data_IF_433652364858
#
_entry.id   IF_433652364858
#
_cell.length_a   1.000
_cell.length_b   1.000
_cell.length_c   1.000
_cell.angle_alpha   90.00
_cell.angle_beta   90.00
_cell.angle_gamma   90.00
#
_symmetry.space_group_name_H-M   'P 1'
#
loop_
_entity.id
_entity.type
_entity.pdbx_description
1 polymer ?
#
# COMPACT_ATOMS: atom_id res chain seq x y z
N UNK A 1 -15.86 -5.95 35.11
CA UNK A 1 -14.53 -7.26 35.19
C UNK A 1 -14.02 -7.33 34.38
N UNK A 2 -12.79 -7.68 34.35
CA UNK A 2 -11.41 -7.50 33.73
C UNK A 2 -11.32 -8.64 32.85
N UNK A 3 -11.43 -8.46 31.38
CA UNK A 3 -10.73 -9.95 30.49
C UNK A 3 -9.16 -9.33 30.89
N UNK A 4 -7.95 -10.14 31.82
CA UNK A 4 -6.93 -9.83 31.46
C UNK A 4 -5.90 -10.88 32.11
N UNK A 5 -4.94 -11.29 31.38
CA UNK A 5 -4.20 -12.61 31.48
C UNK A 5 -4.97 -13.86 31.31
N UNK A 6 -4.96 -14.59 29.66
CA UNK A 6 -5.00 -15.23 29.04
C UNK A 6 -3.21 -15.70 29.28
N UNK A 7 -2.57 -16.81 29.76
CA UNK A 7 -0.78 -16.87 29.86
C UNK A 7 -0.71 -17.15 28.49
N UNK A 8 0.76 -17.11 28.38
CA UNK A 8 1.30 -16.86 26.69
C UNK A 8 1.48 -18.20 26.54
N UNK A 9 1.60 -19.14 27.16
CA UNK A 9 1.74 -20.41 26.80
C UNK A 9 0.11 -20.88 26.29
N UNK A 10 -1.04 -20.88 26.52
CA UNK A 10 -2.49 -20.66 25.98
C UNK A 10 -2.02 -20.56 24.64
N UNK A 11 -1.45 -19.16 23.65
CA UNK A 11 -1.58 -18.60 22.58
C UNK A 11 -0.92 -19.29 22.04
N UNK A 12 0.51 -20.27 22.58
CA UNK A 12 1.34 -21.05 21.62
C UNK A 12 0.82 -22.50 21.86
N UNK A 13 0.28 -23.15 22.43
CA UNK A 13 -0.82 -24.20 22.79
C UNK A 13 -2.08 -23.71 21.19
N UNK A 14 -2.72 -23.08 20.97
CA UNK A 14 -3.39 -23.05 19.94
C UNK A 14 -2.56 -22.76 18.92
N UNK A 15 -1.77 -22.22 18.84
CA UNK A 15 -0.75 -22.04 16.86
C UNK A 15 -0.20 -23.73 17.03
N UNK A 16 0.19 -24.37 17.96
CA UNK A 16 0.55 -26.00 17.78
C UNK A 16 -0.45 -26.43 17.08
N UNK A 17 -2.00 -26.42 17.87
CA UNK A 17 -3.00 -27.24 17.81
C UNK A 17 -3.80 -27.05 16.29
N UNK A 18 -3.59 -25.93 16.06
CA UNK A 18 -3.68 -25.31 14.08
C UNK A 18 -2.95 -26.01 13.49
N UNK A 19 -2.02 -26.06 13.71
CA UNK A 19 -0.42 -26.86 12.69
C UNK A 19 -0.66 -28.70 12.80
N UNK A 20 -1.28 -28.69 13.60
CA UNK A 20 -1.54 -30.97 14.10
C UNK A 20 -2.87 -31.19 13.26
N UNK A 21 -3.98 -29.76 13.33
CA UNK A 21 -5.17 -30.25 12.86
C UNK A 21 -5.22 -30.32 11.11
N UNK A 22 -3.90 -29.39 10.51
CA UNK A 22 -3.94 -29.36 8.75
C UNK A 22 -3.00 -30.88 8.61
N UNK A 23 -2.58 -31.32 8.87
CA UNK A 23 -1.48 -32.61 8.79
C UNK A 23 -2.83 -33.64 9.22
N UNK A 24 -4.20 -33.78 9.62
CA UNK A 24 -4.78 -35.08 10.13
C UNK A 24 -6.25 -34.91 8.84
N UNK A 25 -5.90 -34.33 7.68
CA UNK A 25 -7.75 -34.56 7.28
C UNK A 25 -7.14 -34.99 5.56
N UNK A 26 -5.72 -35.43 5.16
CA UNK A 26 -4.93 -35.94 3.89
C UNK A 26 -4.82 -37.39 3.98
N UNK A 27 -5.06 -38.15 4.66
CA UNK A 27 -4.80 -39.22 4.57
C UNK A 27 -5.91 -40.19 3.23
N UNK A 28 -5.27 -40.90 2.29
CA UNK A 28 -5.77 -41.37 1.08
C UNK A 28 -5.76 -40.10 -0.09
N UNK A 29 -4.69 -40.08 -0.72
CA UNK A 29 -5.05 -39.73 -2.47
C UNK A 29 -3.30 -40.89 -2.60
N UNK A 30 -4.05 -41.46 -3.40
CA UNK A 30 -2.85 -42.95 -4.27
C UNK A 30 -1.58 -42.26 -4.82
N UNK A 31 -0.49 -42.43 -4.68
CA UNK A 31 0.80 -43.25 -5.05
C UNK A 31 0.68 -42.89 -6.78
N UNK A 32 1.21 -41.48 -6.87
CA UNK A 32 1.91 -40.89 -8.45
C UNK A 32 3.31 -41.12 -8.60
N UNK A 33 3.66 -41.16 -9.64
CA UNK A 33 5.28 -41.42 -10.38
C UNK A 33 5.83 -40.29 -9.28
N UNK A 34 7.22 -41.13 -9.26
CA UNK A 34 7.93 -39.77 -7.50
C UNK A 34 9.59 -39.69 -8.47
N UNK A 35 9.48 -38.74 -9.32
CA UNK A 35 10.99 -38.60 -9.51
C UNK A 35 11.19 -37.04 -9.61
N UNK A 36 9.93 -36.20 -9.09
CA UNK A 36 10.13 -34.65 -8.60
C UNK A 36 9.13 -34.00 -7.93
N UNK A 37 8.38 -35.05 -6.93
CA UNK A 37 7.20 -33.67 -6.01
C UNK A 37 8.64 -33.73 -5.00
N UNK A 38 8.65 -31.96 -4.98
CA UNK A 38 8.92 -31.49 -4.00
C UNK A 38 7.99 -31.70 -2.59
N UNK A 39 7.91 -32.15 -1.16
CA UNK A 39 7.00 -32.54 -0.17
C UNK A 39 6.91 -31.04 0.22
N UNK A 40 5.05 -30.95 0.31
CA UNK A 40 4.82 -29.90 1.20
C UNK A 40 5.38 -28.89 2.23
N UNK A 41 6.63 -29.41 2.93
CA UNK A 41 7.18 -28.72 3.74
C UNK A 41 8.48 -28.70 2.63
N UNK A 42 9.24 -28.90 2.26
CA UNK A 42 10.11 -28.08 1.17
C UNK A 42 9.55 -27.29 0.25
N UNK A 43 8.00 -27.35 -0.39
CA UNK A 43 7.87 -26.11 -1.13
C UNK A 43 7.28 -24.97 -0.12
N UNK A 44 7.31 -24.93 1.32
CA UNK A 44 6.64 -23.83 2.37
C UNK A 44 8.28 -23.40 2.92
N UNK A 45 9.52 -24.26 2.80
CA UNK A 45 10.47 -23.79 3.25
C UNK A 45 10.92 -22.77 2.02
N UNK A 46 11.00 -23.17 0.81
CA UNK A 46 11.27 -22.42 -0.44
C UNK A 46 11.04 -21.71 -0.36
N UNK A 47 9.33 -21.05 -0.13
CA UNK A 47 8.27 -19.93 -0.41
C UNK A 47 8.93 -18.62 0.88
N UNK A 48 9.36 -19.39 1.94
CA UNK A 48 9.82 -18.60 3.38
C UNK A 48 11.53 -18.02 2.86
N UNK A 49 11.94 -18.83 2.33
CA UNK A 49 13.43 -18.44 1.71
C UNK A 49 13.34 -17.09 0.59
N UNK A 50 12.67 -17.39 -0.22
CA UNK A 50 12.21 -16.52 -1.52
C UNK A 50 11.75 -15.37 -0.43
N UNK A 51 11.03 -15.35 0.39
CA UNK A 51 10.08 -14.31 0.89
C UNK A 51 11.02 -13.34 1.54
N UNK A 52 12.25 -14.28 2.01
CA UNK A 52 13.88 -13.02 3.06
C UNK A 52 14.36 -12.76 1.81
N UNK A 53 14.82 -13.45 0.78
CA UNK A 53 15.44 -13.16 -0.20
C UNK A 53 14.83 -11.99 -0.77
N UNK A 54 13.94 -11.89 -0.87
CA UNK A 54 12.54 -10.98 -1.50
C UNK A 54 12.37 -9.31 -0.67
N UNK A 55 13.03 -9.19 0.39
CA UNK A 55 12.86 -8.26 1.76
C UNK A 55 14.19 -7.73 1.67
N UNK A 56 14.76 -8.48 1.61
CA UNK A 56 16.57 -8.40 1.68
C UNK A 56 16.73 -7.25 0.22
N UNK A 57 16.58 -7.92 -1.02
CA UNK A 57 16.92 -7.35 -2.82
C UNK A 57 16.54 -6.06 -2.59
N UNK A 58 14.86 -6.03 -2.27
CA UNK A 58 13.69 -4.80 -2.15
C UNK A 58 14.43 -3.86 -0.92
N UNK A 59 14.80 -3.52 0.01
CA UNK A 59 15.41 -3.13 0.75
C UNK A 59 17.01 -2.34 0.41
N UNK A 60 17.66 -3.36 -0.21
CA UNK A 60 19.00 -2.83 -1.11
C UNK A 60 18.66 -1.98 -1.81
N UNK A 61 17.77 -2.28 -2.89
CA UNK A 61 17.54 -1.31 -3.89
C UNK A 61 16.85 -0.39 -3.65
N UNK A 62 16.48 0.07 -2.20
CA UNK A 62 15.57 0.71 -1.61
C UNK A 62 16.81 2.16 -1.07
N UNK A 63 18.00 1.93 -0.67
CA UNK A 63 18.96 2.24 0.01
C UNK A 63 19.90 2.91 -0.91
N UNK A 64 19.81 1.73 -2.07
CA UNK A 64 20.62 2.87 -3.35
C UNK A 64 20.29 3.95 -4.35
N UNK A 65 18.85 4.10 -4.11
CA UNK A 65 17.98 4.75 -4.92
C UNK A 65 18.24 6.22 -3.65
N UNK A 66 18.15 5.58 -2.50
CA UNK A 66 17.98 7.18 -1.41
C UNK A 66 19.33 7.20 -1.16
N UNK A 67 20.79 6.23 -1.97
CA UNK A 67 22.27 6.97 -1.70
C UNK A 67 22.20 8.10 -3.21
N UNK A 68 21.55 7.43 -4.31
CA UNK A 68 21.81 8.67 -5.08
C UNK A 68 20.82 9.62 -5.08
N UNK A 69 19.59 10.03 -4.50
CA UNK A 69 18.97 10.75 -4.18
C UNK A 69 19.41 12.14 -2.96
N UNK A 70 20.80 12.08 -2.86
CA UNK A 70 21.27 12.78 -1.36
C UNK A 70 22.06 14.14 -2.16
N UNK A 71 22.13 14.76 -3.31
CA UNK A 71 22.61 15.64 -3.90
C UNK A 71 21.88 17.02 -3.93
N UNK A 72 20.75 16.84 -3.34
CA UNK A 72 19.34 18.11 -2.68
C UNK A 72 19.23 18.08 -1.38
N UNK A 73 19.33 19.41 -1.07
CA UNK A 73 18.90 19.48 0.78
C UNK A 73 17.68 19.18 0.91
N UNK A 74 16.84 18.47 1.38
CA UNK A 74 15.90 18.14 1.90
C UNK A 74 15.34 19.24 2.92
N UNK A 75 14.29 19.12 2.84
CA UNK A 75 13.70 20.21 4.24
C UNK A 75 13.35 19.61 5.64
N UNK A 76 13.82 20.43 6.38
CA UNK A 76 13.84 19.59 7.96
C UNK A 76 12.52 19.21 8.44
N UNK A 77 11.43 20.06 8.15
CA UNK A 77 10.05 19.41 8.16
C UNK A 77 9.70 18.26 7.55
N UNK A 78 10.10 18.37 5.92
CA UNK A 78 9.64 16.89 5.40
C UNK A 78 11.03 15.82 5.88
N UNK A 79 11.83 15.64 5.95
CA UNK A 79 12.62 14.98 6.67
C UNK A 79 12.50 14.45 7.89
N UNK A 80 11.88 15.34 9.18
CA UNK A 80 11.32 14.89 10.30
C UNK A 80 10.23 14.04 10.05
N UNK A 81 9.12 14.50 8.77
CA UNK A 81 7.94 13.85 8.46
C UNK A 81 8.07 12.12 7.96
N UNK A 82 9.35 12.40 7.63
CA UNK A 82 9.83 10.80 6.67
C UNK A 82 10.33 9.97 7.40
N UNK A 83 10.69 10.10 8.89
CA UNK A 83 11.27 9.57 10.18
C UNK A 83 10.35 9.17 11.22
N UNK A 84 9.10 9.89 10.96
CA UNK A 84 7.63 9.09 11.70
C UNK A 84 7.59 7.89 11.78
N UNK A 85 7.40 7.25 12.87
CA UNK A 85 6.78 5.81 12.75
C UNK A 85 5.56 5.60 11.76
N UNK A 86 4.80 6.22 11.78
CA UNK A 86 3.44 6.08 10.51
C UNK A 86 4.50 5.93 9.38
N UNK A 87 5.09 6.58 9.02
CA UNK A 87 5.87 6.25 7.77
C UNK A 87 7.04 5.30 7.36
N UNK A 88 7.42 4.91 8.33
CA UNK A 88 8.32 3.71 8.42
C UNK A 88 7.33 2.18 9.14
N UNK A 89 6.30 2.21 9.28
CA UNK A 89 5.28 1.45 8.84
C UNK A 89 4.82 1.65 7.50
N UNK A 90 4.70 2.26 7.14
CA UNK A 90 4.25 2.21 5.66
C UNK A 90 4.89 1.92 4.81
N UNK A 91 6.59 2.03 4.94
CA UNK A 91 7.59 1.52 4.13
C UNK A 91 7.57 -0.01 4.67
N UNK A 92 7.22 -0.50 5.90
CA UNK A 92 7.23 -1.78 6.12
C UNK A 92 6.20 -2.70 5.50
N UNK A 93 5.35 -1.82 5.55
CA UNK A 93 3.66 -2.90 4.67
C UNK A 93 4.22 -2.53 3.07
N UNK A 94 4.86 -1.64 2.51
CA UNK A 94 5.23 -1.77 1.12
C UNK A 94 6.31 -2.92 0.92
N UNK A 95 7.23 -3.00 1.57
CA UNK A 95 8.23 -3.98 1.54
C UNK A 95 8.00 -5.50 1.64
N UNK A 96 6.77 -5.50 2.44
CA UNK A 96 6.05 -6.93 2.86
C UNK A 96 5.49 -7.41 2.11
N UNK A 97 4.43 -6.15 1.60
CA UNK A 97 3.48 -6.68 0.43
C UNK A 97 4.21 -6.88 -0.82
N UNK A 98 5.04 -6.26 -1.51
CA UNK A 98 5.88 -6.72 -2.66
C UNK A 98 6.79 -7.93 -2.33
N UNK A 99 7.56 -8.00 -1.39
CA UNK A 99 8.39 -9.43 -1.14
C UNK A 99 7.38 -10.58 -1.41
N UNK A 100 6.12 -10.16 -1.06
CA UNK A 100 4.68 -11.46 -0.83
C UNK A 100 4.75 -11.70 -2.51
N UNK A 101 4.61 -10.85 -3.10
CA UNK A 101 4.31 -10.80 -4.52
C UNK A 101 5.23 -11.01 -5.02
N UNK A 102 7.08 -11.00 -5.02
CA UNK A 102 8.03 -11.89 -5.70
C UNK A 102 8.51 -12.69 -5.68
N UNK A 103 8.03 -13.22 -3.79
CA UNK A 103 8.14 -14.51 -3.82
C UNK A 103 6.62 -15.59 -4.74
N UNK A 104 5.83 -14.64 -4.58
CA UNK A 104 4.82 -15.81 -5.25
C UNK A 104 5.27 -16.14 -6.57
N UNK A 105 5.73 -14.87 -7.47
CA UNK A 105 5.57 -15.06 -8.97
C UNK A 105 7.25 -15.44 -9.23
N UNK A 106 8.17 -16.00 -8.03
CA UNK A 106 9.13 -16.94 -8.00
C UNK A 106 8.60 -18.21 -7.73
N UNK A 107 7.78 -18.36 -7.39
CA UNK A 107 6.73 -19.69 -7.25
C UNK A 107 5.71 -20.45 -8.07
N UNK A 108 5.56 -19.26 -9.59
CA UNK A 108 4.49 -19.20 -10.11
C UNK A 108 4.77 -20.30 -10.76
N UNK A 109 5.56 -21.10 -11.03
CA UNK A 109 5.97 -22.25 -11.89
C UNK A 109 5.01 -23.95 -11.69
N UNK A 110 4.77 -23.55 -10.03
CA UNK A 110 3.73 -24.79 -9.91
C UNK A 110 2.50 -24.13 -9.72
N UNK A 111 2.05 -23.19 -10.04
CA UNK A 111 0.55 -22.66 -9.93
C UNK A 111 -0.12 -22.41 -11.42
N UNK A 112 -1.21 -22.17 -11.07
CA UNK A 112 -2.29 -22.17 -12.71
C UNK A 112 -1.93 -20.75 -12.75
N UNK A 113 -2.57 -20.70 -14.10
CA UNK A 113 -2.14 -19.19 -14.65
C UNK A 113 -3.61 -18.52 -13.75
N UNK A 114 -4.31 -18.90 -13.39
CA UNK A 114 -6.19 -18.48 -12.90
C UNK A 114 -5.60 -17.97 -11.28
N UNK A 115 -4.74 -18.63 -10.83
CA UNK A 115 -4.33 -18.62 -9.24
C UNK A 115 -3.31 -17.32 -9.60
N UNK A 116 -2.21 -17.16 -10.63
CA UNK A 116 -1.69 -16.28 -10.92
C UNK A 116 -2.47 -14.68 -11.06
N UNK A 117 -3.17 -14.85 -12.12
CA UNK A 117 -3.90 -13.52 -12.07
C UNK A 117 -5.12 -13.47 -10.86
N UNK A 118 -5.24 -14.22 -9.78
CA UNK A 118 -6.28 -13.44 -9.00
C UNK A 118 -5.19 -12.88 -8.13
N UNK A 119 -4.11 -13.59 -7.98
CA UNK A 119 -2.83 -12.96 -6.86
C UNK A 119 -2.56 -11.32 -7.30
N UNK A 120 -2.16 -11.40 -8.81
CA UNK A 120 -2.44 -10.60 -9.30
C UNK A 120 -3.41 -9.13 -8.98
N UNK A 121 -4.61 -9.49 -9.05
CA UNK A 121 -5.81 -8.80 -9.11
C UNK A 121 -5.56 -7.98 -7.75
N UNK A 122 -5.61 -8.97 -6.85
CA UNK A 122 -5.56 -8.95 -5.40
C UNK A 122 -4.13 -7.41 -5.21
N UNK A 123 -3.50 -8.06 -5.61
CA UNK A 123 -1.84 -7.39 -5.06
C UNK A 123 -2.42 -5.59 -5.66
N UNK A 124 -2.64 -5.61 -7.03
CA UNK A 124 -3.27 -4.59 -7.68
C UNK A 124 -4.11 -3.28 -6.49
N UNK A 125 -5.51 -4.43 -6.32
CA UNK A 125 -6.11 -3.47 -5.53
C UNK A 125 -5.57 -2.64 -4.03
N UNK A 126 -4.93 -3.55 -3.80
CA UNK A 126 -4.79 -3.06 -2.47
C UNK A 126 -3.21 -2.29 -2.68
N UNK A 127 -2.25 -2.47 -3.47
CA UNK A 127 -1.17 -1.22 -3.91
C UNK A 127 -1.65 0.24 -4.20
N UNK A 128 -2.93 -0.03 -5.06
CA UNK A 128 -3.62 1.39 -6.04
C UNK A 128 -3.82 2.38 -4.65
N UNK A 129 -5.05 1.94 -3.87
CA UNK A 129 -4.97 1.93 -2.71
C UNK A 129 -4.28 2.45 -1.73
N UNK A 130 -2.99 2.10 -1.54
CA UNK A 130 -1.87 2.34 -0.70
C UNK A 130 -1.06 3.86 -1.64
N UNK A 131 -1.16 3.62 -2.68
CA UNK A 131 -0.65 4.47 -3.39
C UNK A 131 -1.64 5.98 -3.67
N UNK A 132 -3.30 6.01 -3.53
CA UNK A 132 -3.86 7.22 -3.50
C UNK A 132 -3.39 7.58 -2.27
N UNK A 133 -3.38 6.90 -1.21
CA UNK A 133 -3.27 7.20 0.35
C UNK A 133 -1.87 8.28 -0.02
N UNK A 134 -0.65 7.69 -0.16
CA UNK A 134 0.14 8.44 -0.57
C UNK A 134 0.22 9.78 -0.88
N UNK A 135 -0.55 9.75 -2.44
CA UNK A 135 -0.94 11.26 -3.53
C UNK A 135 -2.04 11.72 -2.52
N UNK A 136 -3.32 11.68 -2.14
CA UNK A 136 -3.98 12.69 -1.06
C UNK A 136 -3.09 12.86 0.10
N UNK A 137 -2.32 12.18 0.93
CA UNK A 137 -1.11 12.81 1.77
C UNK A 137 -0.61 13.77 1.17
N UNK A 138 -0.12 13.50 0.00
CA UNK A 138 0.83 15.01 -0.60
C UNK A 138 -0.01 16.25 -1.43
N UNK A 139 -0.65 15.41 -1.94
CA UNK A 139 -1.87 16.85 -2.28
C UNK A 139 -2.51 17.58 -0.95
N UNK A 140 -2.48 16.83 0.15
CA UNK A 140 -2.57 17.75 1.76
C UNK A 140 -1.50 18.64 1.78
N UNK A 141 -0.30 18.00 1.89
CA UNK A 141 1.27 18.75 1.89
C UNK A 141 1.35 19.92 0.92
N UNK A 142 0.67 20.28 -0.36
CA UNK A 142 0.32 21.05 -1.47
C UNK A 142 -0.94 22.08 -0.93
N UNK A 143 -1.61 22.00 -0.49
CA UNK A 143 -2.70 22.60 -0.07
C UNK A 143 -2.64 23.46 1.47
N UNK A 144 -2.13 24.85 1.23
CA UNK A 144 -2.09 25.47 2.44
C UNK A 144 -3.53 25.56 3.31
N UNK A 145 -4.54 25.92 2.96
CA UNK A 145 -5.56 25.27 3.65
C UNK A 145 -6.00 24.23 4.44
N UNK A 146 -5.45 23.19 3.51
CA UNK A 146 -5.47 21.64 4.39
C UNK A 146 -4.30 21.85 5.22
N UNK A 147 -3.55 22.26 4.95
CA UNK A 147 -2.31 21.99 6.17
C UNK A 147 -2.61 23.40 7.21
N UNK A 148 -3.01 24.38 7.51
CA UNK A 148 -3.99 25.15 8.62
C UNK A 148 -5.09 24.37 8.58
N UNK A 149 -5.98 23.55 8.63
CA UNK A 149 -6.95 22.69 8.91
C UNK A 149 -6.68 21.49 10.04
N UNK A 150 -5.43 20.93 9.59
CA UNK A 150 -4.54 19.70 10.17
C UNK A 150 -4.14 20.72 11.64
N UNK A 151 -3.47 21.65 11.01
CA UNK A 151 -3.37 22.76 12.43
C UNK A 151 -4.31 23.19 13.72
N UNK A 152 -5.50 23.37 13.14
CA UNK A 152 -6.50 23.86 13.85
C UNK A 152 -6.90 22.59 14.38
N UNK A 153 -7.13 21.73 13.43
CA UNK A 153 -8.27 20.20 14.07
C UNK A 153 -7.37 18.64 13.63
N UNK A 154 -6.11 18.93 14.35
CA UNK A 154 -5.51 17.53 14.15
C UNK A 154 -6.00 16.43 14.67
N UNK A 155 -7.45 15.86 15.17
CA UNK A 155 -8.10 15.46 15.73
C UNK A 155 -9.28 14.57 14.42
N UNK A 156 -9.80 16.22 13.91
CA UNK A 156 -10.79 15.83 12.57
C UNK A 156 -9.93 15.11 11.50
N UNK A 157 -8.62 15.47 11.51
CA UNK A 157 -7.37 14.97 9.95
C UNK A 157 -7.20 13.31 10.21
N UNK A 158 -6.77 13.24 11.38
CA UNK A 158 -5.94 11.86 12.16
C UNK A 158 -7.80 10.93 11.96
N UNK A 159 -8.85 11.54 12.31
CA UNK A 159 -9.84 10.39 12.57
C UNK A 159 -10.59 10.13 10.75
N UNK A 160 -10.14 10.91 10.19
CA UNK A 160 -10.54 10.89 8.92
C UNK A 160 -9.52 9.58 7.88
N UNK A 161 -8.06 10.07 8.23
CA UNK A 161 -7.14 9.17 7.94
C UNK A 161 -7.25 7.60 8.58
N UNK A 162 -7.89 7.54 9.78
CA UNK A 162 -7.40 6.27 10.46
C UNK A 162 -8.38 5.41 9.90
N UNK A 163 -9.82 6.15 9.63
CA UNK A 163 -11.31 5.01 9.16
C UNK A 163 -10.32 5.10 7.75
N UNK A 164 -9.50 5.92 6.64
CA UNK A 164 -9.12 4.91 5.27
C UNK A 164 -7.69 4.11 5.41
N UNK A 165 -7.52 4.26 6.45
CA UNK A 165 -6.75 3.06 6.83
C UNK A 165 -7.41 1.76 7.41
N UNK A 166 -8.11 1.81 8.02
CA UNK A 166 -9.35 0.63 8.04
C UNK A 166 -10.02 0.20 7.21
N UNK A 167 -10.41 1.12 6.50
CA UNK A 167 -10.72 0.43 4.88
C UNK A 167 -9.87 -0.19 4.13
N UNK A 168 -8.18 0.11 4.50
CA UNK A 168 -7.34 -0.49 3.79
C UNK A 168 -6.98 -1.94 4.28
N UNK A 169 -7.15 -2.22 5.19
CA UNK A 169 -6.93 -3.16 6.30
C UNK A 169 -8.03 -4.00 5.96
N UNK A 170 -9.41 -3.34 6.06
CA UNK A 170 -10.63 -4.60 5.42
C UNK A 170 -10.54 -4.72 3.94
N UNK A 171 -10.16 -4.07 3.18
CA UNK A 171 -9.48 -4.19 1.51
C UNK A 171 -8.46 -5.20 1.28
N UNK A 172 -6.99 -5.01 2.37
CA UNK A 172 -6.31 -5.98 2.60
C UNK A 172 -6.62 -7.74 2.70
N UNK A 173 -7.47 -7.44 4.29
CA UNK A 173 -7.50 -8.97 4.48
C UNK A 173 -8.97 -9.81 3.81
N UNK A 174 -9.97 -9.19 3.16
CA UNK A 174 -10.68 -9.68 2.16
C UNK A 174 -10.35 -10.36 1.08
N UNK A 175 -9.42 -9.51 0.51
CA UNK A 175 -8.56 -9.38 -1.26
C UNK A 175 -7.64 -10.27 -1.01
N UNK A 176 -6.46 -9.73 -0.44
CA UNK A 176 -4.93 -9.97 -0.83
C UNK A 176 -4.45 -10.92 0.09
N UNK A 177 -4.92 -11.18 1.55
CA UNK A 177 -4.53 -11.89 2.94
C UNK A 177 -5.31 -13.35 2.12
N UNK A 178 -6.71 -13.66 2.03
CA UNK A 178 -7.30 -14.06 1.56
C UNK A 178 -7.18 -15.08 0.30
N UNK A 179 -6.52 -14.29 -0.88
CA UNK A 179 -6.50 -15.10 -1.46
C UNK A 179 -5.06 -15.43 -1.65
N UNK A 180 -4.06 -15.00 -0.97
CA UNK A 180 -3.04 -16.05 -0.55
C UNK A 180 -3.06 -16.88 0.42
N UNK A 181 -4.00 -16.73 0.95
CA UNK A 181 -4.05 -18.01 1.97
C UNK A 181 -4.51 -19.04 1.30
N UNK A 182 -6.11 -18.87 0.40
CA UNK A 182 -6.34 -19.92 -0.70
C UNK A 182 -5.39 -20.67 -1.54
N UNK A 183 -4.56 -19.73 -1.59
CA UNK A 183 -3.73 -21.01 -2.76
C UNK A 183 -2.40 -21.65 -2.35
N UNK A 184 -1.87 -20.59 -1.04
CA UNK A 184 -0.96 -21.20 -0.34
C UNK A 184 -1.58 -22.59 0.66
N UNK A 185 -2.56 -22.48 0.71
CA UNK A 185 -2.87 -23.29 2.26
C UNK A 185 -2.42 -22.60 3.98
N UNK A 186 -2.17 -21.79 3.56
CA UNK A 186 -1.51 -20.99 5.21
C UNK A 186 -1.50 -19.73 5.26
N UNK A 187 -2.03 -18.72 6.43
CA UNK A 187 -2.13 -17.77 6.68
C UNK A 187 -0.81 -16.58 7.04
N UNK A 188 -0.57 -17.88 7.20
CA UNK A 188 1.61 -17.43 7.87
C UNK A 188 2.02 -16.13 7.14
N UNK A 189 1.98 -16.13 6.13
CA UNK A 189 2.70 -15.25 4.92
C UNK A 189 1.69 -14.05 4.74
N UNK A 190 0.39 -13.70 4.96
CA UNK A 190 -0.18 -12.46 4.96
C UNK A 190 -0.32 -12.28 6.23
N UNK A 191 -0.35 -12.62 7.37
CA UNK A 191 -0.62 -11.70 8.70
C UNK A 191 0.87 -10.61 9.28
N UNK A 192 1.75 -10.80 8.23
CA UNK A 192 2.85 -9.46 8.51
C UNK A 192 2.93 -8.15 7.69
N UNK A 193 2.47 -8.04 6.48
CA UNK A 193 1.73 -6.99 6.33
C UNK A 193 0.18 -6.38 7.08
N UNK A 194 -0.73 -7.15 7.41
CA UNK A 194 -1.81 -6.96 8.79
C UNK A 194 -1.28 -6.15 9.42
N UNK A 195 -0.23 -6.74 10.53
CA UNK A 195 0.24 -6.19 11.66
C UNK A 195 1.28 -4.88 10.78
N UNK A 196 1.66 -4.52 10.03
CA UNK A 196 2.21 -2.88 9.64
C UNK A 196 1.39 -2.47 9.19
N UNK A 197 0.32 -2.55 9.14
CA UNK A 197 -1.48 -1.75 8.68
C UNK A 197 -1.74 -1.20 10.13
N UNK A 198 -2.28 -2.24 11.13
CA UNK A 198 -2.37 -2.02 12.30
C UNK A 198 -1.09 -0.89 13.45
N UNK A 199 0.28 -1.23 13.07
CA UNK A 199 1.58 -0.21 13.14
C UNK A 199 0.83 0.98 12.50
N UNK A 200 0.27 1.25 11.45
CA UNK A 200 0.49 2.99 10.54
C UNK A 200 -0.79 3.10 11.36
N UNK A 201 -2.07 2.54 11.76
CA UNK A 201 -3.58 2.43 12.04
C UNK A 201 -2.93 3.78 13.81
N UNK A 202 -2.16 2.77 14.26
CA UNK A 202 -2.05 2.90 15.77
C UNK A 202 -0.99 4.67 15.83
N UNK A 203 -0.03 5.43 14.89
CA UNK A 203 0.92 5.99 14.59
C UNK A 203 0.03 6.92 13.79
N UNK A 204 -1.47 7.23 13.85
CA UNK A 204 -2.01 8.29 12.78
C UNK A 204 -2.07 9.52 13.94
N UNK A 205 -2.26 9.24 14.94
CA UNK A 205 -2.28 10.47 15.68
C UNK A 205 -1.05 11.01 16.05
N UNK A 206 -0.09 10.26 16.18
CA UNK A 206 1.24 10.92 16.60
C UNK A 206 2.24 11.81 15.13
N UNK A 207 1.73 10.98 14.07
CA UNK A 207 1.88 11.24 12.59
C UNK A 207 0.81 12.71 12.10
N UNK A 208 -0.35 13.06 13.03
CA UNK A 208 -0.84 14.44 12.86
C UNK A 208 -0.41 15.18 13.69
N UNK A 209 -0.31 14.64 14.69
CA UNK A 209 0.26 15.43 15.93
C UNK A 209 1.76 16.27 15.55
N UNK A 210 2.39 15.65 14.51
CA UNK A 210 4.21 16.25 14.09
C UNK A 210 3.24 16.87 13.35
N UNK A 211 2.12 16.71 11.91
CA UNK A 211 2.00 17.88 10.88
C UNK A 211 1.38 19.16 11.61
N UNK A 212 0.82 18.70 12.58
CA UNK A 212 -0.04 20.15 12.99
C UNK A 212 1.46 21.15 13.70
N UNK A 213 2.11 20.91 14.66
CA UNK A 213 3.22 21.04 15.18
C UNK A 213 4.43 21.52 14.04
N UNK A 214 5.04 20.99 13.02
CA UNK A 214 5.58 21.17 11.87
C UNK A 214 5.22 22.72 11.32
N UNK A 215 5.85 23.36 11.11
CA UNK A 215 6.14 25.21 10.34
C UNK A 215 6.83 24.18 8.86
N UNK A 216 6.07 23.33 8.14
CA UNK A 216 6.07 23.12 7.24
C UNK A 216 6.53 25.15 6.05
N UNK A 217 8.20 25.17 6.03
CA UNK A 217 8.26 26.56 4.93
C UNK A 217 7.21 26.96 3.99
N UNK A 218 6.38 27.95 3.97
CA UNK A 218 5.19 28.03 3.19
C UNK A 218 5.72 28.24 1.96
N UNK A 219 6.79 28.45 1.64
CA UNK A 219 7.96 28.66 0.07
C UNK A 219 8.94 27.77 -0.10
N UNK A 220 8.79 26.39 0.32
CA UNK A 220 9.76 25.32 -0.01
C UNK A 220 9.29 24.24 -0.01
N UNK A 221 8.03 23.34 0.06
CA UNK A 221 7.72 22.32 -0.51
C UNK A 221 7.09 22.25 -1.98
N UNK A 222 8.22 22.38 -2.55
CA UNK A 222 7.86 21.92 -3.87
C UNK A 222 7.00 20.49 -4.44
N UNK A 223 5.85 20.22 -5.52
CA UNK A 223 5.39 18.98 -5.47
C UNK A 223 7.25 18.04 -5.76
N UNK A 224 8.17 18.64 -6.37
CA UNK A 224 8.91 17.81 -7.30
C UNK A 224 9.63 17.39 -6.11
N UNK A 225 10.06 17.82 -4.78
CA UNK A 225 10.25 17.86 -3.75
C UNK A 225 9.83 16.04 -2.97
N UNK A 226 8.49 16.53 -2.72
CA UNK A 226 7.78 15.90 -2.59
C UNK A 226 7.43 14.33 -3.53
N UNK A 227 7.85 14.09 -4.70
CA UNK A 227 7.26 13.44 -5.27
C UNK A 227 8.99 12.73 -5.68
N UNK A 228 10.31 12.89 -5.05
CA UNK A 228 11.43 12.79 -4.97
C UNK A 228 11.69 11.97 -3.96
N UNK A 229 11.35 12.45 -2.64
CA UNK A 229 11.23 11.77 -1.37
C UNK A 229 10.45 11.56 -0.42
N UNK A 230 9.13 11.77 -1.01
CA UNK A 230 8.15 10.90 -0.45
C UNK A 230 7.12 9.94 -1.06
N UNK A 231 6.94 10.28 -2.20
CA UNK A 231 6.35 9.76 -3.69
C UNK A 231 6.78 8.40 -3.72
N UNK A 232 8.14 8.45 -4.55
CA UNK A 232 8.90 7.62 -5.56
C UNK A 232 9.09 6.60 -4.48
N UNK A 233 10.00 6.45 -2.74
CA UNK A 233 10.31 5.52 -2.46
C UNK A 233 9.43 4.96 -1.60
N UNK A 234 8.46 5.05 -1.31
CA UNK A 234 6.84 4.92 -0.50
C UNK A 234 5.89 4.48 -1.23
N UNK A 235 5.87 4.69 -2.69
CA UNK A 235 4.79 4.16 -4.03
C UNK A 235 5.22 2.55 -3.99
N UNK A 236 4.11 2.04 -3.45
CA UNK A 236 4.25 0.23 -4.37
C UNK A 236 3.94 0.58 -5.68
N UNK A 237 5.30 -0.48 -5.98
CA UNK A 237 5.38 -0.60 -7.39
C UNK A 237 3.73 -1.74 -8.10
N UNK A 238 4.11 -1.44 -9.31
CA UNK A 238 2.81 -2.36 -9.87
C UNK A 238 3.30 -3.54 -9.76
N UNK A 239 2.35 -4.68 -10.02
CA UNK A 239 2.94 -5.92 -10.48
C UNK A 239 4.28 -6.04 -11.65
N UNK A 240 4.40 -5.60 -12.26
CA UNK A 240 5.34 -5.56 -13.35
C UNK A 240 6.51 -4.85 -13.18
N UNK A 241 6.70 -4.09 -12.32
CA UNK A 241 7.97 -3.73 -11.83
C UNK A 241 8.75 -4.66 -10.84
N UNK A 242 7.79 -5.60 -9.92
CA UNK A 242 8.27 -6.52 -9.55
C UNK A 242 8.90 -7.76 -9.57
N UNK A 243 10.31 -7.51 -10.06
CA UNK A 243 10.79 -8.66 -10.37
C UNK A 243 10.81 -9.46 -9.58
N UNK A 244 10.42 -11.70 -10.17
CA UNK A 244 11.04 -12.37 -9.74
C UNK A 244 12.00 -13.02 -9.03
N UNK A 245 13.00 -13.01 -8.25
CA UNK A 245 14.14 -13.11 -7.41
C UNK A 245 14.82 -13.95 -7.97
N UNK A 246 13.96 -15.37 -8.83
CA UNK A 246 14.88 -16.33 -9.09
C UNK A 246 15.41 -15.81 -10.44
N UNK A 247 14.88 -14.89 -11.30
CA UNK A 247 15.19 -14.07 -12.48
C UNK A 247 16.30 -13.61 -12.76
N UNK A 248 16.93 -13.05 -10.97
CA UNK A 248 18.42 -12.74 -11.29
C UNK A 248 19.80 -12.39 -10.05
N UNK A 249 19.15 -13.42 -9.60
CA UNK A 249 20.48 -13.70 -8.32
C UNK A 249 21.49 -14.68 -8.60
N UNK A 250 21.64 -14.95 -10.06
CA UNK A 250 22.79 -15.67 -11.19
C UNK A 250 22.56 -15.06 -12.00
N UNK A 251 22.35 -13.56 -12.37
CA UNK A 251 22.64 -12.66 -13.65
C UNK A 251 24.23 -12.24 -13.96
N UNK A 252 25.16 -13.13 -14.52
CA UNK A 252 26.07 -12.63 -15.54
C UNK A 252 26.87 -11.51 -15.31
N UNK A 253 28.24 -11.97 -14.89
CA UNK A 253 29.13 -11.56 -15.34
C UNK A 253 29.44 -10.97 -16.92
N UNK A 254 29.54 -9.02 -16.95
CA UNK A 254 29.07 -8.76 -18.35
C UNK A 254 30.00 -9.01 -19.41
N UNK A 255 30.49 -10.12 -19.60
CA UNK A 255 32.16 -10.38 -20.16
C UNK A 255 31.48 -11.74 -20.78
N UNK A 256 30.12 -12.46 -20.61
CA UNK A 256 30.02 -13.66 -22.21
C UNK A 256 28.79 -13.08 -23.17
N UNK A 257 30.09 -12.69 -24.26
CA UNK A 257 29.54 -12.53 -25.41
C UNK A 257 29.83 -13.78 -26.11
N UNK A 258 28.17 -13.77 -26.59
CA UNK A 258 27.68 -15.23 -27.33
C UNK A 258 26.41 -15.15 -26.92
N UNK A 259 25.21 -14.96 -28.06
CA UNK A 259 25.15 -15.06 -29.59
C UNK A 259 24.53 -16.20 -29.70
N UNK A 260 22.66 -16.66 -30.32
CA UNK A 260 22.51 -16.64 -30.56
C UNK A 260 20.89 -16.88 -30.35
N UNK A 261 20.17 -16.85 -31.32
CA UNK A 261 18.56 -16.95 -31.64
C UNK A 261 17.71 -17.40 -30.90
N UNK A 262 16.45 -16.83 -30.63
CA UNK A 262 15.45 -18.27 -29.79
C UNK A 262 14.51 -17.16 -29.87
N UNK A 263 13.71 -16.63 -31.33
CA UNK A 263 12.68 -16.44 -31.46
C UNK A 263 11.55 -17.05 -31.36
N UNK A 264 10.46 -16.49 -30.09
CA UNK A 264 9.25 -16.69 -29.85
C UNK A 264 7.83 -15.88 -29.57
N UNK A 265 7.55 -16.14 -31.08
CA UNK A 265 6.34 -15.15 -31.41
C UNK A 265 5.07 -15.52 -30.92
N UNK A 266 4.31 -14.35 -30.07
CA UNK A 266 3.48 -14.57 -29.64
C UNK A 266 2.55 -13.68 -30.96
N UNK A 267 2.06 -14.50 -31.74
CA UNK A 267 0.86 -13.63 -32.41
C UNK A 267 -0.24 -13.37 -31.65
N UNK A 268 -0.77 -12.27 -31.41
CA UNK A 268 -2.04 -11.53 -31.19
C UNK A 268 -2.81 -11.05 -31.84
N UNK A 269 -3.91 -11.80 -33.02
CA UNK A 269 -4.58 -11.42 -33.50
C UNK A 269 -5.60 -10.62 -32.58
N UNK A 270 -6.59 -9.48 -32.85
CA UNK A 270 -7.40 -8.40 -31.97
C UNK A 270 -8.60 -8.90 -32.71
N UNK A 271 -8.87 -9.81 -31.61
CA UNK A 271 -11.08 -9.42 -31.53
C UNK A 271 -11.83 -8.18 -31.68
N UNK A 272 -12.37 -8.36 -32.58
CA UNK A 272 -13.21 -6.45 -32.38
C UNK A 272 -14.44 -6.98 -31.50
N UNK A 273 -14.83 -6.10 -30.53
CA UNK A 273 -15.60 -6.02 -29.88
C UNK A 273 -16.62 -4.27 -30.43
N UNK A 274 -18.20 -4.79 -31.10
CA UNK A 274 -18.68 -4.00 -31.36
C UNK A 274 -18.94 -3.02 -30.34
N UNK A 275 -19.25 -1.46 -30.80
CA UNK A 275 -19.39 -0.15 -30.18
C UNK A 275 -20.57 -0.36 -29.59
N UNK A 276 -20.87 -0.46 -28.25
CA UNK A 276 -22.50 -0.16 -27.82
C UNK A 276 -22.47 0.82 -27.08
N UNK A 277 -23.28 1.75 -27.58
CA UNK A 277 -23.22 3.20 -26.93
C UNK A 277 -24.48 3.39 -25.86
N UNK A 278 -23.90 3.38 -24.58
CA UNK A 278 -25.00 4.09 -23.73
C UNK A 278 -24.68 4.55 -22.55
N UNK A 279 -25.70 6.08 -22.68
CA UNK A 279 -25.40 6.86 -21.14
C UNK A 279 -24.53 7.08 -20.46
N UNK A 280 -24.34 8.63 -20.46
CA UNK A 280 -23.79 9.41 -19.61
C UNK A 280 -24.50 9.53 -18.18
N UNK A 281 -24.27 8.96 -17.20
CA UNK A 281 -24.36 9.33 -15.93
C UNK A 281 -23.65 10.61 -15.34
N UNK A 282 -24.01 11.59 -15.06
CA UNK A 282 -23.49 12.63 -14.31
C UNK A 282 -23.21 12.39 -12.90
N UNK A 283 -22.09 12.09 -12.30
CA UNK A 283 -21.55 11.99 -11.05
C UNK A 283 -22.28 13.30 -10.68
N UNK A 284 -23.25 13.52 -9.50
CA UNK A 284 -23.51 14.50 -8.92
C UNK A 284 -22.95 14.42 -7.83
N UNK A 285 -22.50 15.42 -7.17
CA UNK A 285 -21.56 15.84 -5.69
C UNK A 285 -22.74 16.30 -4.60
N UNK A 286 -22.47 15.11 -3.79
CA UNK A 286 -23.62 15.29 -2.70
C UNK A 286 -24.09 16.27 -1.57
N UNK A 287 -23.37 17.41 -1.78
CA UNK A 287 -22.69 18.45 -0.65
C UNK A 287 -23.13 20.12 -1.53
N UNK A 288 -23.37 20.55 -2.32
CA UNK A 288 -23.97 21.57 -2.91
C UNK A 288 -25.47 21.46 -3.43
N UNK A 289 -26.48 21.61 -2.30
CA UNK A 289 -27.41 22.58 -2.51
C UNK A 289 -28.33 22.89 -1.26
N UNK A 290 -27.71 23.43 -0.50
CA UNK A 290 -28.97 24.08 0.88
C UNK A 290 -28.25 25.22 1.24
N UNK A 291 -28.26 26.20 0.75
CA UNK A 291 -28.13 27.69 1.57
C UNK A 291 -28.63 28.45 0.44
N UNK A 292 -29.83 28.72 -0.21
CA UNK A 292 -30.71 30.07 -0.20
C UNK A 292 -32.19 30.24 -0.37
N UNK A 293 -32.26 30.56 0.62
CA UNK A 293 -33.76 31.24 0.58
C UNK A 293 -34.18 32.04 2.04
N UNK A 294 -33.83 32.75 2.44
CA UNK A 294 -34.49 34.03 3.76
C UNK A 294 -33.78 35.26 3.32
N UNK A 295 -34.45 36.13 2.85
CA UNK A 295 -34.61 37.01 2.53
C UNK A 295 -34.62 38.06 3.96
N UNK A 296 -33.55 39.32 4.39
CA UNK A 296 -34.51 40.49 4.57
C UNK A 296 -34.19 41.73 4.45
N UNK A 297 -35.71 42.22 4.15
CA UNK A 297 -35.83 43.28 3.95
C UNK A 297 -35.52 44.10 5.06
N UNK A 298 -34.67 44.85 5.74
CA UNK A 298 -34.41 45.79 6.22
C UNK A 298 -33.46 46.44 5.96
N UNK A 299 -33.58 48.04 5.31
CA UNK A 299 -32.44 48.91 5.43
C UNK A 299 -32.62 50.15 6.37
N UNK A 300 -31.64 50.14 7.11
CA UNK A 300 -31.31 50.93 8.13
C UNK A 300 -31.42 52.97 7.70
N UNK A 301 -31.93 53.54 7.81
CA UNK A 301 -32.26 54.70 7.39
C UNK A 301 -30.61 55.22 7.62
N UNK A 302 -30.43 56.28 6.76
CA UNK A 302 -28.75 56.75 6.90
C UNK A 302 -28.86 58.32 7.26
N UNK A 303 -27.98 58.67 8.03
CA UNK A 303 -28.22 60.29 9.02
C UNK A 303 -28.16 61.13 7.90
N UNK A 304 -28.65 62.28 7.42
CA UNK A 304 -27.97 63.56 6.84
C UNK A 304 -27.02 64.30 7.23
N UNK A 305 -25.97 64.19 6.65
CA UNK A 305 -25.25 65.33 7.14
C UNK A 305 -25.82 66.70 6.82
N UNK A 306 -25.79 67.58 8.08
CA UNK A 306 -25.91 69.26 8.07
C UNK A 306 -24.85 69.70 6.99
N UNK A 307 -25.02 70.45 6.60
CA UNK A 307 -24.25 71.67 5.46
C UNK A 307 -24.46 72.46 6.77
N UNK A 308 -23.15 73.04 7.36
CA UNK A 308 -23.25 74.71 7.57
C UNK A 308 -22.63 75.55 6.42
N UNK A 309 -23.44 76.44 6.13
CA UNK A 309 -23.29 77.35 5.29
C UNK A 309 -22.87 78.55 6.17
N UNK A 310 -21.50 78.67 6.14
CA UNK A 310 -20.62 80.24 5.61
C UNK A 310 -21.16 80.53 4.07
#
# INVERSE_FOLDING_TARGET
>A
MSVSNLPRTLLALVACLSFYTVQAQFEDYDTYDNTYQKSYAERLQEFDNNLQEARDYLQNQDDLARQARTHKKIDEGLQGFLETDFIQKFKELRLEMESLAASFKAYTENLRPEQVIKVKKAYFRVSDNCNKLLQDIKRDFLDRKKLKHIRDYPEMYSASLELRLRDLQEDYSQNFEKTIADITGTDSYSATPLMAIFGIIKFTIDFTNYLSRVRFENNKLKEEHLEMYFIEPFRFRTWEEIEAISANIYGEDPNTDQGDNGQSSYDSEPQHIEEAQSDSTRVINPFEDEVESLSPKNKPPQPKKKKNNN
#
